data_IF_133441578760
#
_entry.id   IF_133441578760
#
_cell.length_a   1.000
_cell.length_b   1.000
_cell.length_c   1.000
_cell.angle_alpha   90.00
_cell.angle_beta   90.00
_cell.angle_gamma   90.00
#
_symmetry.space_group_name_H-M   'P 1'
#
loop_
_entity.id
_entity.type
_entity.pdbx_description
1 polymer ?
#
# COMPACT_ATOMS: atom_id res chain seq x y z
N UNK A 1 41.35 46.06 0.83
CA UNK A 1 40.80 46.49 -0.42
C UNK A 1 38.88 45.44 -0.09
N UNK A 2 38.33 46.65 0.66
CA UNK A 2 36.72 45.84 1.30
C UNK A 2 35.99 46.15 -0.28
N UNK A 3 35.33 44.97 -0.92
CA UNK A 3 34.42 45.28 -1.69
C UNK A 3 32.95 45.26 -1.38
N UNK A 4 31.81 46.34 -0.95
CA UNK A 4 30.73 45.88 -0.70
C UNK A 4 30.00 45.42 -1.77
N UNK A 5 29.25 44.59 -2.02
CA UNK A 5 28.44 44.12 -2.69
C UNK A 5 26.89 44.79 -2.12
N UNK A 6 26.48 44.63 -3.36
CA UNK A 6 25.22 45.87 -3.09
C UNK A 6 23.79 44.63 -3.29
N UNK A 7 23.01 44.50 -2.07
CA UNK A 7 21.92 43.83 -2.04
C UNK A 7 20.81 44.41 -3.41
N UNK A 8 20.46 43.46 -4.35
CA UNK A 8 19.39 43.69 -4.97
C UNK A 8 18.00 44.03 -4.37
N UNK A 9 17.90 45.10 -4.73
CA UNK A 9 16.15 46.06 -4.67
C UNK A 9 14.74 44.78 -5.28
N UNK A 10 14.22 44.48 -4.47
CA UNK A 10 13.21 43.62 -4.37
C UNK A 10 12.20 44.95 -5.33
N UNK A 11 11.82 44.47 -6.32
CA UNK A 11 10.63 45.30 -7.44
C UNK A 11 9.68 44.29 -7.30
N UNK A 12 8.50 44.44 -7.05
CA UNK A 12 7.22 43.70 -7.16
C UNK A 12 6.80 42.90 -8.43
N UNK A 13 7.17 41.54 -8.30
CA UNK A 13 6.86 40.83 -9.71
C UNK A 13 5.50 40.63 -9.75
N UNK A 14 4.50 41.14 -10.88
CA UNK A 14 3.43 40.56 -10.76
C UNK A 14 3.21 39.13 -10.86
N UNK A 15 2.01 38.50 -10.23
CA UNK A 15 1.02 37.09 -10.18
C UNK A 15 1.52 36.57 -11.16
N UNK A 16 2.49 35.29 -11.38
CA UNK A 16 2.62 34.78 -12.85
C UNK A 16 1.81 33.63 -12.19
N UNK A 17 0.43 33.13 -13.03
CA UNK A 17 -0.38 31.90 -12.88
C UNK A 17 0.75 31.06 -12.77
N UNK A 18 0.31 29.78 -11.83
CA UNK A 18 1.17 28.82 -12.01
C UNK A 18 0.39 27.98 -13.09
N UNK A 19 1.65 27.84 -13.84
CA UNK A 19 1.26 26.74 -15.01
C UNK A 19 1.65 25.42 -14.15
N UNK A 20 -0.27 24.74 -14.55
CA UNK A 20 0.00 23.25 -14.29
C UNK A 20 1.18 22.71 -14.77
N UNK A 21 1.52 21.45 -14.62
CA UNK A 21 2.36 20.57 -15.21
C UNK A 21 1.18 20.13 -16.51
N UNK A 22 1.63 19.96 -17.20
CA UNK A 22 0.85 19.40 -18.34
C UNK A 22 0.94 17.84 -18.20
N UNK A 23 0.01 16.99 -17.88
CA UNK A 23 -0.57 15.96 -17.76
C UNK A 23 -0.17 14.92 -19.29
N UNK A 24 -0.01 15.54 -20.37
CA UNK A 24 0.55 14.90 -21.02
C UNK A 24 2.22 14.71 -21.71
N UNK A 25 3.02 15.25 -20.58
CA UNK A 25 4.42 15.08 -20.60
C UNK A 25 5.06 13.83 -19.30
N UNK A 26 3.91 13.26 -19.51
CA UNK A 26 4.32 11.71 -18.56
C UNK A 26 4.00 10.18 -19.26
N UNK A 27 4.14 10.33 -20.55
CA UNK A 27 3.89 9.76 -21.43
C UNK A 27 5.26 9.03 -21.96
N UNK A 28 6.03 8.03 -20.39
CA UNK A 28 6.63 7.31 -21.66
C UNK A 28 6.56 6.50 -22.85
N UNK A 29 6.95 6.46 -24.23
CA UNK A 29 7.15 5.28 -25.03
C UNK A 29 7.03 4.17 -24.54
N UNK A 30 7.63 4.06 -23.38
CA UNK A 30 7.67 2.26 -22.83
C UNK A 30 6.37 1.75 -22.45
N UNK A 31 6.01 1.41 -23.83
CA UNK A 31 4.49 0.91 -23.11
C UNK A 31 5.19 -0.37 -22.45
N UNK A 32 4.91 -0.94 -21.43
CA UNK A 32 4.73 -1.70 -20.52
C UNK A 32 3.87 -2.74 -20.86
N UNK A 33 4.57 -3.67 -21.71
CA UNK A 33 3.71 -5.14 -22.05
C UNK A 33 3.60 -6.25 -21.32
N UNK A 34 2.19 -6.49 -20.47
CA UNK A 34 2.33 -7.60 -19.62
C UNK A 34 1.95 -8.75 -20.40
N UNK A 35 3.43 -10.08 -20.30
CA UNK A 35 3.39 -11.15 -20.53
C UNK A 35 1.54 -11.55 -20.51
N UNK A 36 1.10 -12.69 -21.79
CA UNK A 36 0.01 -13.04 -21.87
C UNK A 36 -0.22 -14.18 -20.44
N UNK A 37 0.72 -14.86 -20.30
CA UNK A 37 0.62 -16.07 -19.57
C UNK A 37 1.85 -15.60 -17.86
N UNK A 38 1.37 -16.12 -16.83
CA UNK A 38 2.52 -16.31 -16.09
C UNK A 38 3.22 -17.40 -16.43
N UNK A 39 4.49 -17.75 -15.00
CA UNK A 39 5.31 -18.53 -15.92
C UNK A 39 4.80 -19.67 -15.35
N UNK A 40 3.77 -20.30 -15.17
CA UNK A 40 2.71 -21.31 -15.44
C UNK A 40 2.52 -21.57 -16.74
N UNK A 41 1.94 -20.80 -17.56
CA UNK A 41 1.04 -20.84 -19.21
C UNK A 41 -0.09 -20.10 -18.52
N UNK A 42 -0.58 -20.32 -17.19
CA UNK A 42 -1.95 -19.73 -16.88
C UNK A 42 -1.72 -18.12 -17.32
N UNK A 43 -3.32 -17.83 -17.53
CA UNK A 43 -3.58 -16.46 -17.61
C UNK A 43 -3.53 -15.84 -16.01
N UNK A 44 -2.65 -14.86 -16.30
CA UNK A 44 -2.94 -13.96 -14.80
C UNK A 44 -4.33 -13.90 -13.76
N UNK A 45 -4.61 -13.55 -12.39
CA UNK A 45 -5.58 -12.97 -11.62
C UNK A 45 -6.83 -13.99 -12.23
N UNK A 46 -6.78 -15.52 -12.90
CA UNK A 46 -7.56 -16.14 -12.94
C UNK A 46 -8.51 -16.97 -11.93
N UNK A 47 -9.87 -16.37 -11.32
CA UNK A 47 -10.38 -16.56 -10.36
C UNK A 47 -11.55 -17.36 -10.74
N UNK A 48 -11.93 -18.24 -11.88
CA UNK A 48 -12.57 -19.29 -12.44
C UNK A 48 -12.24 -20.69 -12.65
N UNK A 49 -10.81 -20.60 -12.84
CA UNK A 49 -10.06 -21.57 -13.37
C UNK A 49 -8.48 -22.02 -12.22
N UNK A 50 -8.39 -23.40 -11.44
CA UNK A 50 -7.43 -22.87 -10.94
C UNK A 50 -7.15 -23.64 -9.92
N UNK A 51 -5.63 -24.21 -9.41
CA UNK A 51 -5.91 -25.29 -8.40
C UNK A 51 -6.16 -24.61 -7.13
N UNK A 52 -6.32 -22.84 -7.29
CA UNK A 52 -6.53 -22.25 -5.51
C UNK A 52 -7.72 -22.03 -5.40
N UNK A 53 -8.59 -22.21 -6.61
CA UNK A 53 -9.55 -21.44 -7.18
C UNK A 53 -10.88 -21.84 -5.24
N UNK A 54 -11.08 -22.66 -5.08
CA UNK A 54 -11.81 -22.87 -3.52
C UNK A 54 -11.61 -22.52 -2.45
N UNK A 55 -9.90 -22.07 -2.41
CA UNK A 55 -9.30 -21.32 -1.55
C UNK A 55 -9.64 -19.45 -1.61
N UNK A 56 -8.93 -19.64 -2.89
CA UNK A 56 -9.54 -17.88 -3.19
C UNK A 56 -10.62 -17.30 -2.91
N UNK A 57 -11.67 -18.48 -3.43
CA UNK A 57 -13.16 -17.85 -3.17
C UNK A 57 -13.71 -18.08 -2.20
N UNK A 58 -13.46 -18.67 -0.96
CA UNK A 58 -13.54 -19.04 0.64
C UNK A 58 -12.82 -17.47 1.28
N UNK A 59 -11.71 -17.39 0.68
CA UNK A 59 -11.32 -16.13 1.15
C UNK A 59 -11.75 -14.95 1.14
N UNK A 60 -12.29 -14.46 -0.02
CA UNK A 60 -13.32 -13.31 -0.28
C UNK A 60 -14.11 -13.36 -0.10
N UNK A 61 -15.10 -14.08 -0.06
CA UNK A 61 -16.28 -14.38 0.41
C UNK A 61 -16.32 -14.41 2.39
N UNK A 62 -15.20 -14.69 2.69
CA UNK A 62 -15.16 -14.46 3.94
C UNK A 62 -14.52 -12.12 4.07
N UNK A 63 -13.48 -12.15 3.59
CA UNK A 63 -13.58 -10.77 3.37
C UNK A 63 -14.73 -9.93 3.11
N UNK A 64 -15.47 -10.31 2.01
CA UNK A 64 -16.94 -9.34 2.09
C UNK A 64 -17.68 -9.39 3.02
N UNK A 65 -17.80 -10.86 3.59
CA UNK A 65 -19.13 -10.61 4.78
C UNK A 65 -18.85 -10.04 5.75
N UNK A 66 -17.23 -9.71 6.26
CA UNK A 66 -17.00 -9.90 7.60
C UNK A 66 -16.28 -8.00 7.58
N UNK A 67 -15.38 -7.56 6.57
CA UNK A 67 -15.24 -5.86 6.80
C UNK A 67 -16.58 -5.13 6.35
N UNK A 68 -17.10 -5.17 7.93
CA UNK A 68 -17.76 -3.91 7.48
C UNK A 68 -17.03 -2.71 8.36
N UNK A 69 -17.74 -1.35 8.28
CA UNK A 69 -17.29 -0.20 8.48
C UNK A 69 -17.02 -0.12 10.38
N UNK A 70 -17.72 -0.46 10.57
CA UNK A 70 -17.61 -0.83 12.07
C UNK A 70 -16.31 -1.70 12.81
N UNK A 71 -16.40 -2.83 12.05
CA UNK A 71 -15.23 -3.43 11.96
C UNK A 71 -13.87 -2.76 11.56
N UNK A 72 -14.13 -2.18 10.48
CA UNK A 72 -12.67 -1.42 9.88
C UNK A 72 -12.28 -0.42 11.06
N UNK A 73 -12.92 0.23 11.45
CA UNK A 73 -12.89 1.46 12.42
C UNK A 73 -11.99 0.97 13.83
N UNK A 74 -12.75 -0.21 14.85
CA UNK A 74 -12.06 -0.82 15.56
C UNK A 74 -10.83 -1.17 15.64
N UNK A 75 -10.81 -1.76 14.31
CA UNK A 75 -8.86 -2.11 13.76
C UNK A 75 -8.17 -1.72 13.45
N UNK A 76 -8.19 -0.94 12.92
CA UNK A 76 -7.79 0.35 12.53
C UNK A 76 -7.59 0.62 13.64
N UNK A 77 -8.14 1.55 14.45
CA UNK A 77 -7.79 2.15 15.91
C UNK A 77 -7.05 0.94 16.86
N UNK A 78 -7.01 -0.01 16.52
CA UNK A 78 -6.64 -1.54 17.80
C UNK A 78 -4.84 -1.03 17.06
N UNK A 79 -4.60 -1.38 15.30
CA UNK A 79 -3.33 -1.63 14.83
C UNK A 79 -2.40 -0.12 14.46
N UNK A 80 -3.15 0.77 14.65
CA UNK A 80 -2.06 2.17 14.33
C UNK A 80 -1.67 2.32 15.84
N UNK A 81 -1.68 1.63 16.38
CA UNK A 81 -1.18 1.85 17.45
C UNK A 81 0.88 2.04 17.28
N UNK A 82 0.66 0.88 16.95
CA UNK A 82 1.84 0.41 16.40
C UNK A 82 2.76 -0.23 17.31
N UNK A 83 2.06 -1.16 18.13
CA UNK A 83 2.69 -1.51 19.86
C UNK A 83 3.06 -2.74 19.60
N UNK A 84 3.30 -3.70 18.88
CA UNK A 84 3.07 -5.14 18.49
C UNK A 84 4.75 -5.54 19.14
N UNK A 85 5.61 -4.78 18.07
CA UNK A 85 7.04 -5.48 18.03
C UNK A 85 7.72 -3.84 17.48
N UNK A 86 9.32 -4.26 17.61
CA UNK A 86 10.23 -3.57 17.12
C UNK A 86 11.09 -4.41 15.82
N UNK A 87 11.59 -3.98 14.74
CA UNK A 87 12.45 -5.03 14.07
C UNK A 87 12.92 -4.21 12.72
N UNK A 88 13.91 -4.40 12.29
CA UNK A 88 14.53 -4.25 11.24
C UNK A 88 13.38 -4.54 9.97
N UNK A 89 13.85 -4.15 8.46
CA UNK A 89 12.75 -4.48 7.45
C UNK A 89 13.11 -5.77 7.19
N UNK A 90 14.38 -6.14 7.15
CA UNK A 90 14.92 -7.88 6.47
C UNK A 90 14.43 -8.63 7.42
N UNK A 91 14.36 -8.58 9.15
CA UNK A 91 14.02 -9.47 9.92
C UNK A 91 11.96 -9.51 9.78
N UNK A 92 11.64 -8.75 9.16
CA UNK A 92 10.35 -8.09 8.80
C UNK A 92 9.74 -9.15 7.25
N UNK A 93 10.82 -8.80 6.83
CA UNK A 93 10.86 -9.74 5.59
C UNK A 93 11.23 -11.16 5.84
N UNK A 94 12.09 -11.82 6.50
CA UNK A 94 12.08 -13.04 6.90
C UNK A 94 11.20 -13.99 7.69
N UNK A 95 10.35 -13.12 8.36
CA UNK A 95 9.03 -13.58 9.07
C UNK A 95 7.87 -14.26 8.37
N UNK A 96 8.00 -13.00 6.99
CA UNK A 96 7.00 -13.56 5.60
C UNK A 96 7.55 -14.72 4.83
N UNK A 97 8.65 -15.86 5.60
CA UNK A 97 8.70 -17.14 5.20
C UNK A 97 7.97 -17.92 5.83
N UNK A 98 6.93 -17.40 6.26
CA UNK A 98 6.18 -18.77 7.16
C UNK A 98 4.46 -18.44 6.78
N UNK A 99 4.67 -16.93 5.73
CA UNK A 99 3.15 -17.02 5.18
C UNK A 99 2.88 -17.29 3.39
N UNK A 100 1.76 -17.78 2.99
CA UNK A 100 1.41 -17.89 1.98
C UNK A 100 0.32 -17.24 2.03
N UNK A 101 -0.17 -16.38 0.82
CA UNK A 101 -0.99 -15.59 0.44
C UNK A 101 -2.75 -16.70 -0.38
N UNK A 102 -3.59 -16.51 1.17
CA UNK A 102 -4.81 -17.56 0.77
C UNK A 102 -5.47 -16.78 -0.11
N UNK A 103 -5.07 -15.28 -1.22
CA UNK A 103 -6.27 -14.89 -1.90
C UNK A 103 -5.36 -14.70 -3.07
N UNK A 104 -4.38 -15.04 -2.88
CA UNK A 104 -3.27 -15.27 -4.61
C UNK A 104 -3.69 -16.19 -5.33
N UNK A 105 -4.49 -16.20 -6.38
CA UNK A 105 -4.65 -17.60 -7.53
C UNK A 105 -3.33 -17.43 -8.12
N UNK A 106 -2.62 -16.67 -8.31
CA UNK A 106 -1.36 -17.66 -8.92
C UNK A 106 0.08 -17.84 -7.99
N UNK A 107 0.46 -17.71 -7.02
CA UNK A 107 1.50 -17.99 -5.80
C UNK A 107 0.74 -18.98 -4.83
N UNK A 108 1.44 -19.88 -4.76
CA UNK A 108 1.32 -20.50 -3.43
C UNK A 108 3.43 -20.80 -2.34
N UNK A 109 3.76 -19.68 -2.75
CA UNK A 109 5.18 -19.79 -2.68
C UNK A 109 5.35 -18.95 -1.31
N UNK A 110 6.28 -19.07 -0.19
CA UNK A 110 6.58 -18.22 0.88
C UNK A 110 6.64 -16.97 -0.09
N UNK A 111 5.97 -15.87 0.97
CA UNK A 111 5.98 -14.70 0.45
C UNK A 111 6.62 -13.79 0.38
N UNK A 112 7.97 -13.84 1.50
CA UNK A 112 8.93 -13.57 0.91
C UNK A 112 9.91 -13.55 -0.57
N UNK A 113 9.74 -14.67 -1.52
CA UNK A 113 10.09 -14.39 -2.43
C UNK A 113 9.60 -13.57 -3.64
N UNK A 114 7.97 -13.09 -3.36
CA UNK A 114 7.71 -12.37 -3.83
C UNK A 114 7.67 -10.62 -3.91
N UNK A 115 8.56 -10.58 -2.55
CA UNK A 115 9.07 -9.56 -2.19
C UNK A 115 10.30 -9.22 -2.85
N UNK A 116 11.42 -10.28 -2.79
CA UNK A 116 12.36 -9.84 -4.10
C UNK A 116 12.38 -9.93 -5.01
N UNK A 117 11.32 -10.79 -5.31
CA UNK A 117 11.15 -11.20 -7.28
C UNK A 117 10.49 -9.85 -7.93
N UNK A 118 9.75 -8.86 -6.72
CA UNK A 118 9.15 -7.50 -6.89
C UNK A 118 10.50 -6.59 -7.36
N UNK A 119 11.04 -6.82 -5.95
CA UNK A 119 12.27 -5.44 -5.97
C UNK A 119 13.24 -5.46 -7.34
N UNK A 120 13.47 -6.70 -7.49
CA UNK A 120 14.57 -7.09 -8.60
C UNK A 120 13.99 -6.97 -10.15
N UNK A 121 12.68 -7.61 -10.08
CA UNK A 121 11.92 -6.75 -11.65
C UNK A 121 12.09 -5.44 -11.48
N UNK A 122 11.71 -4.62 -10.70
CA UNK A 122 11.61 -2.98 -10.45
C UNK A 122 13.19 -2.49 -10.93
N UNK A 123 13.98 -3.33 -10.16
CA UNK A 123 15.30 -2.96 -10.35
C UNK A 123 16.15 -3.01 -11.56
N UNK A 124 15.50 -4.16 -12.59
CA UNK A 124 16.25 -4.04 -13.53
C UNK A 124 15.46 -3.37 -14.84
N UNK A 125 14.10 -3.06 -14.15
CA UNK A 125 13.18 -2.32 -15.72
C UNK A 125 13.55 -0.76 -14.86
N UNK A 126 13.71 0.05 -13.90
CA UNK A 126 13.79 1.39 -13.68
C UNK A 126 15.50 1.16 -12.48
N UNK A 127 16.84 0.87 -12.98
CA UNK A 127 17.71 1.31 -12.17
C UNK A 127 18.37 2.31 -11.76
N UNK A 128 17.96 3.43 -11.65
CA UNK A 128 18.68 4.68 -11.24
C UNK A 128 17.36 5.02 -10.04
N UNK A 129 16.09 4.20 -9.96
CA UNK A 129 14.87 4.62 -9.22
C UNK A 129 15.03 3.87 -7.48
N UNK A 130 16.01 3.62 -6.89
CA UNK A 130 16.63 2.98 -5.67
C UNK A 130 15.17 2.80 -5.04
N UNK A 131 14.72 4.26 -4.51
CA UNK A 131 13.07 4.27 -4.04
C UNK A 131 12.33 3.36 -4.90
N UNK A 132 11.94 3.10 -5.36
CA UNK A 132 11.45 2.25 -5.88
C UNK A 132 11.59 0.81 -5.69
N UNK A 133 12.46 0.14 -5.56
CA UNK A 133 13.26 -0.98 -5.52
C UNK A 133 12.87 -1.20 -4.15
N UNK A 134 12.84 -0.68 -3.13
CA UNK A 134 12.84 0.10 -1.62
C UNK A 134 10.67 -0.08 -1.65
N UNK A 135 10.39 0.33 -2.20
CA UNK A 135 8.79 0.41 -1.91
C UNK A 135 8.70 -0.96 -2.60
N UNK A 136 9.00 -1.75 -3.83
CA UNK A 136 8.55 -2.77 -4.15
C UNK A 136 9.24 -4.09 -3.09
N UNK A 137 10.19 -3.92 -2.57
CA UNK A 137 10.61 -4.79 -1.71
C UNK A 137 9.26 -4.72 -0.04
N UNK A 138 9.21 -3.57 0.24
CA UNK A 138 8.59 -3.42 1.85
C UNK A 138 7.06 -3.37 1.11
N UNK A 139 6.66 -3.11 0.33
CA UNK A 139 4.84 -3.12 0.00
C UNK A 139 3.79 -4.14 0.57
N UNK A 140 4.25 -5.34 0.60
CA UNK A 140 3.13 -6.16 1.41
C UNK A 140 4.17 -7.05 3.04
N UNK A 141 4.85 -6.07 3.39
CA UNK A 141 5.16 -6.34 4.85
C UNK A 141 4.31 -6.29 5.85
N UNK A 142 2.77 -5.58 5.74
CA UNK A 142 2.00 -5.99 6.31
C UNK A 142 1.74 -7.29 6.60
N UNK A 143 1.57 -8.21 6.00
CA UNK A 143 1.32 -9.38 6.26
C UNK A 143 1.64 -10.11 7.36
N UNK A 144 2.37 -9.53 7.94
CA UNK A 144 2.49 -9.72 9.22
C UNK A 144 2.04 -10.33 10.19
N UNK A 145 0.69 -9.79 10.25
CA UNK A 145 -0.64 -9.52 11.29
C UNK A 145 -0.89 -11.13 10.94
N UNK A 146 -0.88 -11.65 10.18
CA UNK A 146 -1.31 -13.07 9.99
C UNK A 146 -0.35 -13.91 11.34
N UNK A 147 0.93 -13.31 11.87
CA UNK A 147 1.80 -14.10 12.61
C UNK A 147 1.22 -13.74 14.14
N UNK A 148 0.99 -15.11 14.79
CA UNK A 148 0.88 -14.72 16.34
C UNK A 148 1.29 -13.67 16.86
N UNK A 149 2.66 -13.50 16.64
CA UNK A 149 3.46 -12.16 17.62
C UNK A 149 2.60 -11.33 17.13
N UNK A 150 2.01 -10.50 16.10
CA UNK A 150 1.38 -9.29 15.75
C UNK A 150 -0.43 -9.65 16.13
N UNK A 151 -0.56 -10.92 16.56
CA UNK A 151 -2.30 -10.42 16.53
C UNK A 151 -3.35 -11.95 16.13
N UNK A 152 -2.38 -12.77 14.94
CA UNK A 152 -2.83 -13.64 14.45
C UNK A 152 -4.41 -13.66 13.55
N UNK A 153 -4.36 -12.21 13.11
CA UNK A 153 -5.40 -11.97 12.49
C UNK A 153 -5.56 -13.61 10.74
N UNK A 154 -7.08 -13.36 10.77
CA UNK A 154 -7.42 -14.66 9.48
C UNK A 154 -7.08 -13.39 8.52
N UNK A 155 -6.49 -14.11 7.67
CA UNK A 155 -6.14 -13.91 6.22
C UNK A 155 -6.88 -12.87 5.80
N UNK A 156 -8.09 -12.92 5.45
CA UNK A 156 -9.62 -12.25 4.81
C UNK A 156 -9.53 -10.73 5.47
N UNK A 157 -9.03 -10.32 6.93
CA UNK A 157 -8.13 -8.80 7.37
C UNK A 157 -7.14 -8.57 7.04
N UNK A 158 -6.31 -9.54 6.01
CA UNK A 158 -4.94 -8.53 6.08
C UNK A 158 -4.41 -8.72 4.68
N UNK A 159 -4.78 -9.68 3.87
CA UNK A 159 -4.28 -9.59 2.42
C UNK A 159 -5.93 -9.95 1.18
N UNK A 160 -5.63 -9.74 0.04
CA UNK A 160 -6.29 -9.67 -1.18
C UNK A 160 -7.01 -8.28 -1.69
N UNK A 161 -7.65 -8.11 -2.54
CA UNK A 161 -8.14 -6.95 -3.39
C UNK A 161 -8.85 -6.18 -1.92
N UNK A 162 -8.52 -4.89 -1.85
CA UNK A 162 -8.78 -3.92 -1.14
C UNK A 162 -10.01 -3.15 -1.57
N UNK A 163 -11.36 -2.98 -0.97
CA UNK A 163 -12.54 -1.82 -1.13
C UNK A 163 -12.92 -0.84 -0.22
N UNK A 164 -13.37 0.28 -0.69
CA UNK A 164 -14.34 1.25 0.35
C UNK A 164 -15.33 0.53 1.13
N UNK A 165 -15.25 0.65 2.49
CA UNK A 165 -16.19 0.24 3.24
C UNK A 165 -17.11 1.52 3.62
N UNK A 166 -18.44 1.70 3.88
CA UNK A 166 -19.46 2.29 4.51
C UNK A 166 -20.20 3.32 3.36
N UNK A 167 -19.63 3.05 2.40
CA UNK A 167 -20.68 3.37 1.15
C UNK A 167 -21.06 1.80 0.69
N UNK A 168 -21.83 2.08 -1.00
CA UNK A 168 -22.27 0.87 -1.34
C UNK A 168 -20.98 0.16 -2.32
N UNK A 169 -21.37 -1.48 -2.02
CA UNK A 169 -19.76 -1.89 -2.60
C UNK A 169 -20.52 -1.62 -3.89
N UNK A 170 -19.11 -1.97 -5.41
CA UNK A 170 -19.16 -2.09 -6.55
C UNK A 170 -19.22 -3.60 -7.27
N UNK A 171 -19.89 -3.59 -8.04
CA UNK A 171 -19.80 -4.87 -8.82
C UNK A 171 -18.52 -5.29 -9.67
N UNK A 172 -17.73 -4.81 -9.52
CA UNK A 172 -15.84 -4.55 -9.97
C UNK A 172 -15.15 -5.42 -9.08
N UNK A 173 -15.49 -5.46 -7.77
CA UNK A 173 -15.48 -6.41 -6.58
C UNK A 173 -15.19 -7.58 -6.64
N UNK A 174 -14.17 -8.62 -6.73
CA UNK A 174 -14.01 -9.95 -7.20
C UNK A 174 -14.90 -10.24 -6.76
N UNK A 175 -15.46 -11.31 -7.29
CA UNK A 175 -16.99 -12.26 -6.45
C UNK A 175 -17.71 -11.20 -5.53
N UNK A 176 -18.64 -10.30 -6.29
CA UNK A 176 -19.21 -9.33 -5.39
C UNK A 176 -20.65 -9.82 -5.10
N UNK A 177 -21.07 -11.05 -5.43
CA UNK A 177 -22.20 -11.61 -5.06
C UNK A 177 -22.11 -11.94 -3.46
N UNK A 178 -20.77 -12.40 -3.07
CA UNK A 178 -20.69 -12.40 -1.14
C UNK A 178 -21.44 -10.81 -0.64
N UNK A 179 -21.13 -9.92 -1.53
CA UNK A 179 -21.44 -8.64 -0.50
C UNK A 179 -23.07 -8.54 0.42
N UNK A 180 -23.60 -9.43 -0.30
CA UNK A 180 -25.15 -9.46 -0.19
C UNK A 180 -25.52 -10.11 1.01
N UNK A 181 -24.56 -10.76 1.64
CA UNK A 181 -24.49 -11.30 2.94
C UNK A 181 -23.44 -10.14 4.28
N UNK A 182 -22.82 -9.13 3.64
CA UNK A 182 -22.57 -8.44 4.54
C UNK A 182 -23.43 -7.66 5.19
N UNK A 183 -23.81 -7.27 6.04
CA UNK A 183 -24.27 -6.25 7.54
C UNK A 183 -24.43 -4.97 6.78
N UNK A 184 -23.68 -4.39 6.37
CA UNK A 184 -23.97 -2.90 5.87
C UNK A 184 -24.25 -2.91 4.43
N UNK A 185 -24.11 -4.09 3.85
CA UNK A 185 -24.90 -3.68 2.47
C UNK A 185 -26.62 -3.88 2.31
N UNK A 186 -27.30 -4.05 3.41
CA UNK A 186 -28.65 -3.65 3.80
C UNK A 186 -28.87 -1.95 4.53
N UNK A 187 -27.69 -1.67 4.86
CA UNK A 187 -27.56 -0.92 6.15
C UNK A 187 -27.61 0.30 5.28
N UNK A 188 -29.22 1.17 5.56
CA UNK A 188 -29.04 2.37 4.88
C UNK A 188 -28.26 3.27 4.98
N UNK A 189 -27.18 3.68 6.02
CA UNK A 189 -26.37 4.45 6.50
C UNK A 189 -25.11 4.01 5.55
N UNK A 190 -24.82 2.97 4.41
CA UNK A 190 -23.73 2.70 4.24
C UNK A 190 -24.14 2.02 2.29
N UNK A 191 -25.33 2.02 2.29
CA UNK A 191 -25.72 1.49 1.15
C UNK A 191 -26.14 2.25 -0.04
N UNK A 192 -25.45 3.55 0.29
CA UNK A 192 -25.85 4.57 -1.09
C UNK A 192 -24.64 4.40 -1.34
N UNK A 193 -24.78 5.45 -2.52
CA UNK A 193 -23.65 5.47 -3.37
C UNK A 193 -22.30 6.03 -3.32
N UNK A 194 -22.57 7.04 -2.10
CA UNK A 194 -21.39 7.99 -1.26
C UNK A 194 -21.63 7.26 -0.01
N UNK A 195 -22.23 7.15 0.64
CA UNK A 195 -22.70 6.46 1.92
C UNK A 195 -22.47 7.41 2.90
N UNK A 196 -21.32 7.30 3.89
CA UNK A 196 -20.78 8.67 4.88
C UNK A 196 -19.99 9.19 4.08
N UNK A 197 -19.53 9.51 3.18
CA UNK A 197 -18.65 9.93 2.52
C UNK A 197 -18.86 11.26 1.46
N UNK A 198 -17.96 12.28 1.36
CA UNK A 198 -18.69 13.25 0.09
C UNK A 198 -18.37 13.24 -1.02
N UNK A 199 -18.77 13.37 -2.14
CA UNK A 199 -18.11 13.54 -3.06
C UNK A 199 -17.07 14.19 -3.98
N UNK A 200 -16.03 13.90 -4.42
CA UNK A 200 -14.45 14.07 -4.42
C UNK A 200 -13.97 14.33 -3.24
N UNK A 201 -14.20 13.80 -2.57
CA UNK A 201 -13.55 13.75 -0.76
C UNK A 201 -12.04 13.31 -1.42
N UNK A 202 -11.76 12.12 -2.63
CA UNK A 202 -10.11 11.99 -2.42
C UNK A 202 -10.24 10.54 -1.73
N UNK A 203 -9.07 10.11 -2.22
CA UNK A 203 -9.02 8.17 -1.49
C UNK A 203 -8.35 8.10 -0.13
N UNK A 204 -7.61 9.57 0.77
CA UNK A 204 -7.13 9.43 1.52
C UNK A 204 -8.24 9.84 2.93
N UNK A 205 -9.40 10.41 2.18
CA UNK A 205 -11.00 10.66 3.12
C UNK A 205 -11.60 8.80 3.03
N UNK A 206 -11.36 8.26 2.68
CA UNK A 206 -11.63 7.02 2.29
C UNK A 206 -11.14 6.27 3.74
N UNK A 207 -12.36 5.37 4.36
CA UNK A 207 -12.06 3.96 4.85
C UNK A 207 -11.84 2.80 3.71
N UNK A 208 -11.26 2.15 3.44
CA UNK A 208 -10.69 1.25 2.80
C UNK A 208 -11.10 -0.04 3.55
N UNK A 209 -11.37 -1.25 3.24
CA UNK A 209 -11.19 -2.38 4.12
C UNK A 209 -10.15 -2.53 4.39
N UNK A 210 -9.99 -3.37 5.87
CA UNK A 210 -8.59 -3.25 6.25
C UNK A 210 -7.86 -4.58 6.15
N UNK A 211 -6.05 -4.42 5.56
CA UNK A 211 -5.57 -5.20 5.62
C UNK A 211 -3.97 -4.54 5.50
N UNK A 212 -3.01 -5.15 4.84
CA UNK A 212 -1.71 -4.91 5.18
C UNK A 212 -1.34 -3.25 4.17
N UNK A 213 -2.10 -3.31 3.22
CA UNK A 213 -2.11 -1.89 2.76
C UNK A 213 -2.25 -0.60 3.94
N UNK A 214 -3.32 -0.28 4.95
CA UNK A 214 -3.56 0.55 5.42
C UNK A 214 -2.74 0.20 6.95
N UNK A 215 -2.25 -0.97 6.61
CA UNK A 215 -1.41 -1.42 8.29
C UNK A 215 -0.01 -0.55 7.51
N UNK A 216 0.40 -0.45 6.72
CA UNK A 216 1.70 -0.20 5.89
C UNK A 216 1.51 1.21 6.25
N UNK A 217 0.61 1.77 5.50
CA UNK A 217 0.07 3.43 5.21
C UNK A 217 -0.41 4.27 6.76
N UNK A 218 -0.13 3.95 7.63
CA UNK A 218 -0.64 4.90 8.81
C UNK A 218 -0.32 5.98 8.38
N UNK A 219 -1.44 7.11 8.55
CA UNK A 219 -1.25 8.38 8.50
C UNK A 219 0.05 9.26 9.19
N UNK A 220 0.41 8.78 10.36
CA UNK A 220 1.50 9.24 11.18
C UNK A 220 2.84 8.69 10.59
N UNK A 221 3.17 7.80 9.63
CA UNK A 221 3.97 7.76 8.95
C UNK A 221 3.94 8.82 7.39
N UNK A 222 3.28 9.94 7.90
CA UNK A 222 3.55 11.05 6.66
C UNK A 222 5.17 11.69 6.53
N UNK A 223 5.61 11.89 5.77
CA UNK A 223 7.45 12.16 4.90
C UNK A 223 8.37 12.26 6.18
N UNK A 224 8.63 11.16 7.16
CA UNK A 224 9.80 10.95 7.75
C UNK A 224 10.28 10.33 7.11
N UNK A 225 10.62 9.71 5.95
CA UNK A 225 11.35 9.03 5.10
C UNK A 225 11.52 10.50 4.49
N UNK A 226 12.83 11.26 5.31
CA UNK A 226 13.43 12.22 4.79
C UNK A 226 14.30 12.18 3.82
N UNK A 227 14.16 11.98 2.53
CA UNK A 227 15.20 12.36 1.22
C UNK A 227 16.02 13.40 1.08
N UNK A 228 16.61 13.35 2.28
CA UNK A 228 17.94 13.95 2.55
C UNK A 228 18.21 14.99 1.34
N UNK A 229 18.00 16.01 0.95
CA UNK A 229 18.54 17.00 -0.51
C UNK A 229 20.14 16.93 -0.46
N UNK A 230 20.24 15.71 -1.84
CA UNK A 230 22.04 15.80 -1.75
C UNK A 230 22.17 17.15 -2.66
N UNK A 231 22.33 18.36 -1.43
CA UNK A 231 22.73 19.17 -1.83
C UNK A 231 23.47 20.53 -1.07
N UNK A 232 24.29 20.01 -0.90
CA UNK A 232 25.32 20.53 0.39
C UNK A 232 26.71 20.19 0.30
N UNK A 233 27.98 20.03 0.14
CA UNK A 233 29.07 19.56 0.87
C UNK A 233 28.75 19.75 1.94
N UNK A 234 29.32 18.25 2.83
CA UNK A 234 29.27 17.67 3.59
C UNK A 234 29.91 16.24 4.16
N UNK A 235 31.24 16.19 3.69
CA UNK A 235 31.84 14.48 3.98
C UNK A 235 31.04 14.32 5.75
N UNK A 236 30.23 12.73 5.71
CA UNK A 236 30.17 11.90 7.29
C UNK A 236 30.19 10.66 6.59
N UNK A 237 30.90 9.53 7.37
CA UNK A 237 30.53 8.71 6.72
C UNK A 237 29.70 7.53 6.86
N UNK A 238 29.53 6.91 5.53
CA UNK A 238 28.83 5.83 5.07
C UNK A 238 28.27 4.79 6.60
N UNK A 239 27.51 5.08 7.31
CA UNK A 239 26.74 4.08 7.93
C UNK A 239 26.04 4.39 8.83
N UNK A 240 24.47 3.99 8.82
CA UNK A 240 23.14 4.16 9.65
C UNK A 240 22.29 4.55 8.45
N UNK A 241 21.74 3.88 7.53
CA UNK A 241 20.83 3.88 6.88
C UNK A 241 19.85 2.82 7.19
N UNK A 242 19.03 2.11 8.14
CA UNK A 242 18.68 0.64 8.59
C UNK A 242 17.68 0.80 9.78
N UNK A 243 17.45 1.99 10.22
CA UNK A 243 16.36 1.85 11.19
C UNK A 243 15.59 3.02 11.13
N UNK A 244 14.10 2.42 10.81
CA UNK A 244 13.08 3.67 11.07
C UNK A 244 12.85 3.67 12.33
N UNK A 245 13.42 5.09 12.68
CA UNK A 245 13.16 5.65 14.45
C UNK A 245 11.79 5.96 14.29
N UNK A 246 11.08 5.08 14.97
CA UNK A 246 9.75 5.72 15.24
C UNK A 246 9.75 6.21 16.98
N UNK A 247 9.81 7.62 16.77
CA UNK A 247 9.58 8.20 18.39
C UNK A 247 9.22 7.43 19.48
N UNK A 248 9.46 7.38 20.63
CA UNK A 248 8.36 6.82 21.80
C UNK A 248 7.77 8.33 22.04
N UNK A 249 6.37 8.15 22.49
CA UNK A 249 5.44 9.22 23.06
C UNK A 249 5.92 9.25 24.55
N UNK A 250 6.34 10.26 24.92
CA UNK A 250 6.25 10.93 26.37
C UNK A 250 5.67 11.80 25.85
#
# INVERSE_FOLDING_TARGET
MTVSVEKPNVTQAKSAKQAQPDANKLVSNDQFTVPQNNAFGNTFRDYEVGARTDKVEQHYKASHINQTYDFVKKIREEYKKLNKAEMGIWECCELLNEVVDDSDPDLDEPHIQHLLQSAEAIRKDYPSEDWLHLTALIHDLGKILVLPKFGELPQWAVVGDTFPVGCAFDEFNVHYKYFKENPDFKNPKYNTNNGVYSEGCGLDNLLMSWGHDDYMWPKKMGPHCHRQDCSSSDTIPSTHCTSMELMPSS
#
